data_IF_368080540541
#
_entry.id   IF_368080540541
#
_cell.length_a   1.000
_cell.length_b   1.000
_cell.length_c   1.000
_cell.angle_alpha   90.00
_cell.angle_beta   90.00
_cell.angle_gamma   90.00
#
_symmetry.space_group_name_H-M   'P 1'
#
loop_
_entity.id
_entity.type
_entity.pdbx_description
1 polymer ?
#
# COMPACT_ATOMS: atom_id res chain seq x y z
N UNK A 1 35.01 29.71 10.14
CA UNK A 1 33.69 29.34 10.09
C UNK A 1 33.10 29.99 8.74
N UNK A 2 32.61 28.31 8.94
CA UNK A 2 31.46 28.14 8.01
C UNK A 2 29.95 28.90 7.77
N UNK A 3 30.07 29.53 6.80
CA UNK A 3 28.86 30.40 6.77
C UNK A 3 27.87 29.55 6.26
N UNK A 4 26.77 28.72 6.63
CA UNK A 4 25.61 28.27 6.52
C UNK A 4 24.74 29.01 5.07
N UNK A 5 24.86 28.82 4.03
CA UNK A 5 24.19 29.66 2.93
C UNK A 5 23.34 28.60 2.74
N UNK A 6 22.21 28.20 3.55
CA UNK A 6 21.41 27.14 3.60
C UNK A 6 20.18 27.64 2.41
N UNK A 7 20.32 28.22 1.43
CA UNK A 7 19.32 28.82 0.28
C UNK A 7 19.26 27.81 -0.45
N UNK A 8 18.43 26.59 -0.79
CA UNK A 8 18.76 25.48 -1.66
C UNK A 8 17.78 26.76 -2.91
N UNK A 9 18.01 26.30 -4.16
CA UNK A 9 17.82 27.13 -5.59
C UNK A 9 15.86 27.19 -5.79
N UNK A 10 15.42 27.86 -5.51
CA UNK A 10 14.29 27.96 -5.82
C UNK A 10 13.30 26.43 -6.37
N UNK A 11 12.79 26.24 -6.35
CA UNK A 11 11.94 24.84 -7.38
C UNK A 11 11.68 25.65 -8.48
N UNK A 12 12.04 25.15 -9.82
CA UNK A 12 10.96 25.88 -11.26
C UNK A 12 10.00 25.93 -11.34
N UNK A 13 9.30 26.63 -11.72
CA UNK A 13 7.84 26.68 -11.65
C UNK A 13 7.02 25.28 -12.22
N UNK A 14 6.01 24.85 -11.98
CA UNK A 14 5.14 23.91 -12.99
C UNK A 14 4.17 24.61 -14.22
N UNK A 15 4.65 23.74 -15.86
CA UNK A 15 4.37 24.56 -16.52
C UNK A 15 2.96 24.74 -16.67
N UNK A 16 2.38 25.35 -17.40
CA UNK A 16 0.96 25.58 -17.55
C UNK A 16 0.04 24.55 -18.10
N UNK A 17 -0.90 24.20 -17.81
CA UNK A 17 -1.58 23.59 -18.36
C UNK A 17 -1.56 23.72 -20.27
N UNK A 18 -1.27 23.99 -20.40
CA UNK A 18 -1.49 24.39 -22.10
C UNK A 18 0.35 24.29 -22.36
N UNK A 19 1.12 24.44 -21.59
CA UNK A 19 2.40 23.99 -22.07
C UNK A 19 1.98 23.04 -22.52
N UNK A 20 1.99 22.24 -21.25
CA UNK A 20 1.91 20.18 -21.27
C UNK A 20 1.04 19.80 -22.26
N UNK A 21 -0.05 20.42 -22.81
CA UNK A 21 -1.04 19.97 -24.23
C UNK A 21 0.09 19.99 -25.25
N UNK A 22 0.70 21.59 -25.68
CA UNK A 22 1.43 21.63 -26.57
C UNK A 22 2.77 20.68 -26.44
N UNK A 23 3.23 20.54 -25.87
CA UNK A 23 4.65 19.62 -25.70
C UNK A 23 4.10 17.97 -25.88
N UNK A 24 2.63 17.34 -25.32
CA UNK A 24 2.21 16.03 -25.71
C UNK A 24 1.27 16.34 -27.20
N UNK A 25 1.21 17.44 -27.70
CA UNK A 25 0.70 17.20 -29.34
C UNK A 25 2.06 17.58 -29.86
N UNK A 26 2.97 17.41 -29.74
CA UNK A 26 4.35 17.60 -30.48
C UNK A 26 4.91 16.43 -30.37
N UNK A 27 5.19 15.13 -29.44
CA UNK A 27 5.68 14.54 -28.97
C UNK A 27 6.10 13.57 -29.58
N UNK A 28 6.88 12.81 -30.04
CA UNK A 28 7.26 12.19 -31.17
C UNK A 28 6.68 10.63 -30.47
N UNK A 29 6.07 9.44 -31.45
CA UNK A 29 5.53 8.28 -30.79
C UNK A 29 6.35 7.32 -29.68
N UNK A 30 7.89 7.82 -30.41
CA UNK A 30 8.97 6.68 -29.74
C UNK A 30 9.21 7.70 -28.55
N UNK A 31 8.76 9.32 -28.01
CA UNK A 31 9.21 9.65 -26.57
C UNK A 31 8.62 9.38 -25.13
N UNK A 32 6.88 8.58 -26.23
CA UNK A 32 6.70 7.61 -24.95
C UNK A 32 6.78 6.52 -24.42
N UNK A 33 7.37 6.55 -23.36
CA UNK A 33 8.42 5.33 -23.04
C UNK A 33 7.27 4.15 -22.88
N UNK A 34 7.54 3.04 -23.59
CA UNK A 34 7.40 1.73 -23.54
C UNK A 34 7.62 1.48 -21.97
N UNK A 35 6.79 1.38 -20.98
CA UNK A 35 7.32 0.80 -20.34
C UNK A 35 7.42 -0.84 -20.24
N UNK A 36 8.51 -1.39 -20.53
CA UNK A 36 9.21 -2.27 -20.89
C UNK A 36 8.49 -3.35 -19.56
N UNK A 37 7.44 -4.00 -19.30
CA UNK A 37 7.23 -4.55 -17.92
C UNK A 37 7.14 -5.92 -17.69
N UNK A 38 8.82 -5.75 -17.85
CA UNK A 38 9.44 -7.53 -16.98
C UNK A 38 10.84 -6.98 -16.43
N UNK A 39 10.87 -6.43 -14.98
CA UNK A 39 11.41 -7.11 -14.44
C UNK A 39 10.63 -7.53 -12.54
N UNK A 40 10.47 -8.62 -13.08
CA UNK A 40 10.12 -9.11 -11.63
C UNK A 40 11.36 -8.97 -10.74
N UNK A 41 10.83 -8.12 -9.45
CA UNK A 41 11.78 -8.51 -8.51
C UNK A 41 11.35 -9.58 -7.55
N UNK A 42 11.85 -10.68 -8.12
CA UNK A 42 11.44 -11.67 -7.28
C UNK A 42 12.30 -11.74 -5.75
N UNK A 43 11.54 -11.63 -4.72
CA UNK A 43 12.15 -11.53 -3.82
C UNK A 43 11.68 -13.15 -3.01
N UNK A 44 13.04 -13.99 -2.69
CA UNK A 44 13.83 -15.14 -2.05
C UNK A 44 12.63 -15.08 -0.91
N UNK A 45 11.80 -15.81 -0.45
CA UNK A 45 11.57 -16.65 0.84
C UNK A 45 9.83 -16.36 0.96
N UNK A 46 8.63 -16.14 0.55
CA UNK A 46 7.71 -16.29 1.16
C UNK A 46 6.74 -18.08 0.78
N UNK A 47 7.06 -18.32 1.53
CA UNK A 47 6.20 -20.13 1.82
C UNK A 47 5.50 -19.19 2.66
N UNK A 48 3.81 -18.92 2.41
CA UNK A 48 2.47 -18.31 2.79
C UNK A 48 1.67 -19.99 2.27
N UNK A 49 1.83 -20.53 3.45
CA UNK A 49 0.91 -21.72 3.67
C UNK A 49 -0.82 -21.35 3.83
N UNK A 50 -1.18 -21.95 2.66
CA UNK A 50 -2.63 -22.81 3.73
C UNK A 50 -3.75 -22.04 4.07
N UNK A 51 -4.14 -21.02 4.31
CA UNK A 51 -5.23 -20.22 5.10
C UNK A 51 -5.36 -18.77 4.10
N UNK A 52 -5.20 -18.64 2.78
CA UNK A 52 -5.93 -17.71 1.88
C UNK A 52 -7.30 -17.90 1.45
N UNK A 53 -8.62 -17.51 1.42
CA UNK A 53 -9.56 -17.59 0.64
C UNK A 53 -9.15 -18.13 -1.02
N UNK A 54 -8.99 -19.27 -1.78
CA UNK A 54 -9.01 -19.42 -3.17
C UNK A 54 -9.42 -18.47 -3.71
N UNK A 55 -8.38 -17.12 -4.19
CA UNK A 55 -8.60 -15.88 -4.96
C UNK A 55 -8.15 -16.78 -6.15
N UNK A 56 -8.52 -17.31 -6.85
CA UNK A 56 -8.51 -17.32 -8.61
C UNK A 56 -8.02 -19.01 -8.95
N UNK A 57 -8.71 -19.93 -8.98
CA UNK A 57 -8.90 -21.03 -9.87
C UNK A 57 -9.90 -21.34 -10.89
N UNK A 58 -9.83 -19.76 -11.16
CA UNK A 58 -10.45 -19.39 -12.48
C UNK A 58 -9.49 -19.24 -13.95
N UNK A 59 -9.05 -20.54 -14.29
CA UNK A 59 -8.06 -20.71 -15.21
C UNK A 59 -8.25 -19.89 -16.62
N UNK A 60 -8.26 -18.08 -16.53
CA UNK A 60 -8.37 -17.92 -18.07
C UNK A 60 -6.53 -16.96 -17.80
N UNK A 61 -5.74 -17.69 -18.64
CA UNK A 61 -4.87 -16.93 -19.25
C UNK A 61 -4.75 -15.41 -19.25
N UNK A 62 -3.98 -14.36 -18.56
CA UNK A 62 -3.84 -12.88 -18.92
C UNK A 62 -3.16 -13.03 -19.85
N UNK A 63 -4.39 -13.13 -21.38
CA UNK A 63 -4.16 -12.71 -22.21
C UNK A 63 -4.50 -10.93 -21.89
N UNK A 64 -3.57 -10.48 -22.50
CA UNK A 64 -4.02 -8.66 -22.63
C UNK A 64 -4.45 -8.44 -23.96
N UNK A 65 -5.66 -9.17 -23.71
CA UNK A 65 -6.89 -8.54 -24.97
C UNK A 65 -7.34 -6.85 -24.77
N UNK A 66 -6.81 -7.04 -25.42
CA UNK A 66 -7.43 -5.28 -25.89
C UNK A 66 -9.09 -5.36 -25.92
N UNK A 67 -9.53 -4.72 -25.28
CA UNK A 67 -10.90 -4.74 -24.51
C UNK A 67 -12.00 -4.04 -25.68
N UNK A 68 -11.91 -4.72 -26.76
CA UNK A 68 -12.80 -4.60 -28.08
C UNK A 68 -14.43 -4.12 -27.41
N UNK A 69 -14.92 -4.53 -26.36
CA UNK A 69 -16.23 -4.32 -25.95
C UNK A 69 -15.94 -2.94 -24.67
N UNK A 70 -16.99 -1.99 -24.79
CA UNK A 70 -17.44 -1.12 -23.79
C UNK A 70 -17.96 -1.87 -22.53
N UNK A 71 -18.38 -2.92 -22.75
CA UNK A 71 -19.25 -3.61 -21.32
C UNK A 71 -18.22 -4.35 -20.54
N UNK A 72 -17.11 -5.05 -21.21
CA UNK A 72 -16.05 -5.12 -20.28
C UNK A 72 -15.56 -4.88 -19.50
N UNK A 73 -15.41 -3.48 -19.79
CA UNK A 73 -14.47 -2.24 -19.06
C UNK A 73 -15.38 -1.70 -17.97
N UNK A 74 -16.60 -1.43 -18.15
CA UNK A 74 -17.84 -1.58 -17.04
C UNK A 74 -17.78 -2.99 -15.83
N UNK A 75 -17.53 -3.68 -16.65
CA UNK A 75 -17.55 -5.16 -15.45
C UNK A 75 -16.22 -5.20 -14.78
N UNK A 76 -14.98 -4.81 -15.34
CA UNK A 76 -13.25 -4.66 -14.46
C UNK A 76 -14.04 -3.61 -13.71
N UNK A 77 -14.25 -2.12 -14.18
CA UNK A 77 -14.40 -1.26 -12.97
C UNK A 77 -15.24 -1.12 -11.94
N UNK A 78 -16.37 -2.03 -12.65
CA UNK A 78 -17.87 -2.36 -10.77
C UNK A 78 -16.83 -3.46 -10.39
N UNK A 79 -16.19 -4.58 -10.55
CA UNK A 79 -15.42 -5.39 -9.45
C UNK A 79 -14.02 -4.54 -8.81
N UNK A 80 -13.69 -3.55 -9.88
CA UNK A 80 -12.61 -2.92 -8.80
C UNK A 80 -13.32 -1.79 -8.13
N UNK A 81 -14.39 -1.30 -8.22
CA UNK A 81 -14.86 -0.69 -6.73
C UNK A 81 -15.38 -1.60 -5.41
N UNK A 82 -15.84 -2.42 -6.07
CA UNK A 82 -16.15 -3.70 -4.76
C UNK A 82 -15.22 -3.93 -4.34
N UNK A 83 -13.89 -4.39 -4.80
CA UNK A 83 -13.26 -4.66 -4.24
C UNK A 83 -12.20 -3.58 -2.98
N UNK A 84 -12.00 -2.59 -3.89
CA UNK A 84 -11.88 -1.37 -3.00
C UNK A 84 -12.95 -1.30 -1.85
N UNK A 85 -13.93 -1.06 -2.04
CA UNK A 85 -15.13 -1.24 -0.71
C UNK A 85 -14.63 -2.07 0.15
N UNK A 86 -14.72 -3.62 -0.16
CA UNK A 86 -14.29 -4.31 0.39
C UNK A 86 -13.25 -4.61 1.50
N UNK A 87 -11.67 -3.99 0.81
CA UNK A 87 -10.35 -3.53 1.39
C UNK A 87 -10.64 -2.40 2.38
N UNK A 88 -12.07 -1.27 2.36
CA UNK A 88 -11.87 -0.38 3.29
C UNK A 88 -12.76 -0.69 3.97
N UNK A 89 -13.39 -1.80 4.08
CA UNK A 89 -14.19 -2.62 5.55
C UNK A 89 -12.98 -3.00 6.27
N UNK A 90 -12.28 -3.86 5.54
CA UNK A 90 -11.39 -5.08 6.45
C UNK A 90 -10.32 -4.15 7.06
N UNK A 91 -9.52 -3.25 6.33
CA UNK A 91 -8.86 -1.97 7.00
C UNK A 91 -9.31 -1.67 8.51
N UNK A 92 -10.65 -1.12 8.35
CA UNK A 92 -10.99 -0.51 9.33
C UNK A 92 -11.60 -1.52 10.53
N UNK A 93 -11.51 -2.61 10.17
CA UNK A 93 -11.55 -4.21 11.48
C UNK A 93 -10.32 -4.23 11.70
N UNK A 94 -9.40 -4.40 10.98
CA UNK A 94 -7.62 -4.26 11.00
C UNK A 94 -7.64 -3.41 12.10
N UNK A 95 -7.62 -2.11 11.95
CA UNK A 95 -7.61 -0.86 12.68
C UNK A 95 -8.14 -0.90 14.06
N UNK A 96 -9.19 -1.66 14.19
CA UNK A 96 -9.91 -2.00 15.73
C UNK A 96 -9.27 -3.12 16.65
N UNK A 97 -9.29 -4.16 15.85
CA UNK A 97 -7.94 -4.93 16.30
C UNK A 97 -6.84 -4.84 16.89
N UNK A 98 -6.42 -3.38 15.66
CA UNK A 98 -5.03 -2.98 16.65
C UNK A 98 -5.33 -2.44 17.66
N UNK A 99 -6.01 -1.14 17.66
CA UNK A 99 -6.63 -0.69 18.80
C UNK A 99 -6.80 -1.97 20.17
N UNK A 100 -7.32 -2.48 20.21
CA UNK A 100 -7.62 -3.75 21.15
C UNK A 100 -6.51 -4.56 21.70
N UNK A 101 -5.67 -4.87 20.48
CA UNK A 101 -4.42 -5.50 21.42
C UNK A 101 -3.67 -4.51 21.61
N UNK A 102 -3.43 -2.71 21.45
CA UNK A 102 -2.60 -2.24 22.20
C UNK A 102 -3.24 -1.90 23.71
N UNK A 103 -4.32 -2.43 23.46
CA UNK A 103 -5.25 -1.66 25.22
C UNK A 103 -4.71 -2.72 26.26
N UNK A 104 -5.00 -3.97 25.64
CA UNK A 104 -4.32 -5.45 26.45
C UNK A 104 -3.23 -5.64 26.26
N UNK A 105 -2.24 -5.04 26.03
CA UNK A 105 -0.66 -4.97 25.65
C UNK A 105 -0.52 -4.14 27.19
N UNK A 106 -1.39 -2.46 27.48
CA UNK A 106 -1.03 -1.94 28.74
C UNK A 106 -1.60 -2.44 29.78
N UNK A 107 -2.99 -3.28 29.29
CA UNK A 107 -3.58 -4.06 30.96
C UNK A 107 -2.24 -5.03 31.15
N UNK A 108 -1.99 -5.43 30.28
CA UNK A 108 -0.76 -6.96 30.75
C UNK A 108 0.47 -5.89 31.17
N UNK A 109 1.01 -5.26 30.93
CA UNK A 109 2.25 -4.03 31.42
C UNK A 109 1.99 -3.99 33.07
N UNK A 110 0.77 -3.32 33.10
CA UNK A 110 0.54 -2.79 34.06
C UNK A 110 0.35 -4.10 35.15
N UNK A 111 -0.19 -5.46 34.96
CA UNK A 111 -0.69 -6.30 35.84
C UNK A 111 1.12 -6.63 36.02
N UNK A 112 1.36 -7.51 35.23
CA UNK A 112 3.42 -7.45 35.05
C UNK A 112 3.85 -6.58 36.49
N UNK A 113 3.47 -5.66 36.34
CA UNK A 113 4.16 -4.57 37.43
C UNK A 113 3.95 -4.46 38.71
N UNK A 114 1.91 -4.76 38.81
CA UNK A 114 1.66 -5.13 40.31
C UNK A 114 2.23 -6.56 40.48
N UNK A 115 2.71 -7.63 39.93
CA UNK A 115 3.17 -8.79 40.49
C UNK A 115 4.47 -8.27 40.82
N UNK A 116 5.08 -7.90 40.11
CA UNK A 116 6.24 -7.44 40.72
C UNK A 116 6.69 -6.55 41.98
N UNK A 117 6.23 -5.96 42.22
CA UNK A 117 5.60 -4.93 42.88
C UNK A 117 5.24 -5.84 44.50
N UNK A 118 4.49 -6.56 44.34
CA UNK A 118 3.75 -7.66 45.55
C UNK A 118 5.16 -8.83 45.84
N UNK A 119 6.16 -9.30 44.63
CA UNK A 119 6.90 -9.91 44.74
C UNK A 119 8.06 -9.35 45.33
N UNK A 120 8.52 -7.96 45.29
CA UNK A 120 9.46 -7.55 46.06
C UNK A 120 8.82 -6.59 47.06
N UNK A 121 7.94 -6.59 47.63
CA UNK A 121 7.14 -6.53 49.04
C UNK A 121 7.34 -8.09 49.90
N UNK A 122 7.14 -8.99 49.70
CA UNK A 122 7.31 -10.44 49.69
C UNK A 122 8.78 -10.62 50.37
N UNK A 123 9.79 -10.02 49.07
CA UNK A 123 10.96 -10.14 49.68
C UNK A 123 11.86 -10.12 50.73
N UNK A 124 10.82 -8.84 51.19
CA UNK A 124 11.57 -7.66 52.30
C UNK A 124 11.31 -8.12 53.58
N UNK A 125 10.61 -9.10 53.65
CA UNK A 125 9.51 -10.15 54.93
C UNK A 125 9.62 -11.28 54.69
#
# INVERSE_FOLDING_TARGET
MFQKNTSLPARPPIPSREEIMDDLAHASPNDVFHLEAEKVLEFPGADYTDDLPEIGKDGESNEISECKNPHQSYVKVASFVEKSNSLEKYLAEVEKKKSNLKILEETLLADIAKVEEELKKRSET
#
